data_IF_778383843649
#
_entry.id   IF_778383843649
#
_cell.length_a   1.000
_cell.length_b   1.000
_cell.length_c   1.000
_cell.angle_alpha   90.00
_cell.angle_beta   90.00
_cell.angle_gamma   90.00
#
_symmetry.space_group_name_H-M   'P 1'
#
loop_
_entity.id
_entity.type
_entity.pdbx_description
1 polymer ?
#
# COMPACT_ATOMS: atom_id res chain seq x y z
N UNK A 1 -23.00 -10.90 15.78
CA UNK A 1 -21.73 -11.24 16.80
C UNK A 1 -21.30 -10.01 17.58
N UNK A 2 -21.33 -10.17 18.69
CA UNK A 2 -21.10 -9.12 19.83
C UNK A 2 -20.24 -8.54 19.38
N UNK A 3 -18.85 -8.81 18.82
CA UNK A 3 -17.47 -8.30 18.31
C UNK A 3 -17.39 -7.39 17.33
N UNK A 4 -18.29 -7.11 16.39
CA UNK A 4 -18.90 -6.39 15.70
C UNK A 4 -19.50 -4.56 16.23
N UNK A 5 -19.45 -5.21 17.64
CA UNK A 5 -20.33 -3.78 18.32
C UNK A 5 -18.85 -3.99 19.60
N UNK A 6 -17.64 -4.25 19.61
CA UNK A 6 -16.65 -3.98 20.53
C UNK A 6 -16.36 -2.75 20.70
N UNK A 7 -16.26 -1.55 19.74
CA UNK A 7 -15.92 0.07 20.39
C UNK A 7 -17.59 0.46 21.21
N UNK A 8 -18.22 -0.06 20.63
CA UNK A 8 -20.09 0.80 21.60
C UNK A 8 -20.15 -0.37 22.80
N UNK A 9 -19.69 -1.23 23.27
CA UNK A 9 -19.48 -2.16 24.28
C UNK A 9 -18.36 -1.39 25.21
N UNK A 10 -17.24 -0.95 25.06
CA UNK A 10 -15.96 -0.37 25.52
C UNK A 10 -16.26 0.73 26.14
N UNK A 11 -16.93 1.47 25.40
CA UNK A 11 -17.58 2.62 25.67
C UNK A 11 -18.74 2.85 26.53
N UNK A 12 -19.55 1.49 26.80
CA UNK A 12 -20.44 1.71 27.46
C UNK A 12 -19.97 0.85 28.90
N UNK A 13 -19.46 0.30 28.72
CA UNK A 13 -18.72 -0.50 30.10
C UNK A 13 -17.25 -1.39 29.64
N UNK A 14 -16.35 -0.59 29.52
CA UNK A 14 -14.93 -0.99 29.54
C UNK A 14 -14.69 -1.87 30.14
N UNK A 15 -15.11 -2.00 31.81
CA UNK A 15 -14.84 -3.07 32.15
C UNK A 15 -15.69 -4.18 32.19
N UNK A 16 -16.80 -4.18 31.90
CA UNK A 16 -16.92 -5.70 31.97
C UNK A 16 -16.58 -6.07 29.98
N UNK A 17 -16.44 -5.08 29.14
CA UNK A 17 -15.94 -5.52 28.23
C UNK A 17 -14.52 -5.61 28.10
N UNK A 18 -13.76 -5.71 29.01
CA UNK A 18 -12.40 -5.77 29.07
C UNK A 18 -12.28 -7.52 30.00
N UNK A 19 -13.00 -7.46 30.68
CA UNK A 19 -13.26 -9.10 31.95
C UNK A 19 -13.99 -9.77 30.96
N UNK A 20 -15.32 -9.67 30.19
CA UNK A 20 -15.71 -11.06 29.65
C UNK A 20 -15.35 -11.06 27.73
N UNK A 21 -15.06 -9.80 26.88
CA UNK A 21 -15.09 -10.40 25.47
C UNK A 21 -13.43 -10.01 24.50
N UNK A 22 -12.75 -8.98 25.35
CA UNK A 22 -11.42 -8.69 25.09
C UNK A 22 -10.69 -10.08 25.23
N UNK A 23 -10.25 -10.86 25.94
CA UNK A 23 -9.89 -12.17 26.19
C UNK A 23 -10.27 -13.34 25.22
N UNK A 24 -11.33 -13.15 24.50
CA UNK A 24 -12.14 -13.92 23.57
C UNK A 24 -11.15 -13.78 22.33
N UNK A 25 -10.56 -12.58 21.74
CA UNK A 25 -9.32 -12.24 21.01
C UNK A 25 -8.12 -12.94 20.95
N UNK A 26 -7.50 -13.80 22.55
CA UNK A 26 -6.58 -14.32 22.06
C UNK A 26 -6.40 -15.55 21.43
N UNK A 27 -5.59 -15.46 20.32
CA UNK A 27 -5.44 -16.98 19.63
C UNK A 27 -5.05 -17.72 20.50
N UNK A 28 -4.24 -17.77 21.57
CA UNK A 28 -3.41 -18.47 22.35
C UNK A 28 -4.57 -19.48 23.16
N UNK A 29 -5.68 -18.23 23.94
CA UNK A 29 -5.60 -18.52 25.11
C UNK A 29 -7.39 -19.48 24.63
N UNK A 30 -7.91 -18.58 23.30
CA UNK A 30 -9.25 -19.14 22.89
C UNK A 30 -8.97 -18.90 21.11
N UNK A 31 -8.29 -20.04 20.73
CA UNK A 31 -8.76 -20.46 19.45
C UNK A 31 -9.57 -20.23 18.31
N UNK A 32 -10.73 -21.06 19.15
CA UNK A 32 -11.75 -21.41 18.82
C UNK A 32 -12.70 -20.20 18.19
N UNK A 33 -12.93 -19.11 19.54
CA UNK A 33 -13.53 -17.78 20.12
C UNK A 33 -12.98 -17.32 18.89
N UNK A 34 -11.51 -17.05 19.07
CA UNK A 34 -10.79 -15.51 18.62
C UNK A 34 -10.87 -15.20 16.89
N UNK A 35 -11.16 -16.74 16.02
CA UNK A 35 -11.53 -16.12 14.74
C UNK A 35 -12.61 -15.63 14.54
N UNK A 36 -14.14 -16.10 15.44
CA UNK A 36 -14.97 -15.28 15.43
C UNK A 36 -15.49 -13.89 15.83
N UNK A 37 -14.60 -13.60 16.66
CA UNK A 37 -14.34 -12.23 17.38
C UNK A 37 -13.71 -11.39 16.39
N UNK A 38 -12.05 -11.92 15.83
CA UNK A 38 -11.56 -11.34 14.63
C UNK A 38 -12.40 -10.87 13.53
N UNK A 39 -13.27 -12.02 12.48
CA UNK A 39 -13.89 -11.76 11.80
C UNK A 39 -15.24 -10.71 12.10
N UNK A 40 -15.86 -10.70 13.33
CA UNK A 40 -17.09 -9.78 13.54
C UNK A 40 -16.37 -8.63 14.30
N UNK A 41 -15.04 -8.10 14.58
CA UNK A 41 -14.27 -7.09 14.44
C UNK A 41 -14.35 -6.14 13.38
N UNK A 42 -13.66 -7.22 12.49
CA UNK A 42 -12.96 -6.65 11.32
C UNK A 42 -14.37 -6.50 10.19
N UNK A 43 -15.14 -6.55 10.65
CA UNK A 43 -16.75 -6.77 9.27
C UNK A 43 -16.57 -5.44 9.01
N UNK A 44 -16.24 -4.07 10.62
CA UNK A 44 -16.68 -2.87 10.06
C UNK A 44 -15.21 -2.03 10.96
N UNK A 45 -14.15 -2.76 10.82
CA UNK A 45 -13.21 -1.89 11.94
C UNK A 45 -12.75 -0.46 11.81
N UNK A 46 -12.70 0.34 12.97
CA UNK A 46 -12.37 1.42 13.23
C UNK A 46 -11.70 2.45 14.01
N UNK A 47 -10.94 3.02 14.02
CA UNK A 47 -9.45 3.09 15.00
C UNK A 47 -10.16 3.77 16.07
N UNK A 48 -10.38 2.86 17.22
CA UNK A 48 -10.40 3.58 18.69
C UNK A 48 -9.18 3.22 18.92
N UNK A 49 -8.02 3.97 19.86
CA UNK A 49 -7.43 3.87 20.11
C UNK A 49 -7.09 3.18 21.60
N UNK A 50 -8.36 3.87 22.37
CA UNK A 50 -8.53 3.23 24.17
C UNK A 50 -8.69 1.47 23.75
N UNK A 51 -9.43 1.60 22.61
CA UNK A 51 -9.81 -0.58 22.83
C UNK A 51 -8.76 -1.42 22.07
N UNK A 52 -7.90 -0.28 21.01
CA UNK A 52 -6.34 -0.97 20.49
C UNK A 52 -5.24 -1.09 21.60
N UNK A 53 -5.35 -0.07 22.42
CA UNK A 53 -4.15 -0.21 23.80
C UNK A 53 -4.52 -1.44 24.37
N UNK A 54 -5.81 -2.04 24.82
CA UNK A 54 -6.01 -2.98 25.54
C UNK A 54 -5.95 -4.81 25.06
N UNK A 55 -6.23 -4.17 23.68
CA UNK A 55 -5.82 -5.72 22.77
C UNK A 55 -4.71 -5.95 21.88
N UNK A 56 -3.87 -4.28 22.33
CA UNK A 56 -2.42 -4.35 21.28
C UNK A 56 -1.85 -5.41 21.05
N UNK A 57 -1.45 -6.45 22.40
CA UNK A 57 -1.30 -8.09 21.76
C UNK A 57 -1.45 -9.04 20.55
N UNK A 58 -2.75 -9.19 20.57
CA UNK A 58 -3.67 -9.82 20.40
C UNK A 58 -4.34 -9.24 19.22
N UNK A 59 -4.06 -8.17 18.59
CA UNK A 59 -4.20 -7.13 17.59
C UNK A 59 -3.44 -7.46 16.64
N UNK A 60 -1.93 -7.57 16.89
CA UNK A 60 -0.40 -7.66 16.46
C UNK A 60 0.10 -8.86 15.74
N UNK A 61 -0.65 -10.03 16.89
CA UNK A 61 -0.60 -11.25 16.80
C UNK A 61 -1.33 -12.07 15.80
N UNK A 62 -2.26 -11.50 15.85
CA UNK A 62 -3.21 -11.86 14.33
C UNK A 62 -3.14 -11.91 13.26
N UNK A 63 -1.84 -10.88 12.71
CA UNK A 63 -0.98 -10.96 11.92
C UNK A 63 -0.47 -12.14 11.16
N UNK A 64 0.31 -13.26 12.15
CA UNK A 64 0.24 -14.74 12.24
C UNK A 64 -0.64 -15.76 12.10
N UNK A 65 -1.86 -15.39 12.39
CA UNK A 65 -3.16 -15.65 11.72
C UNK A 65 -4.11 -15.00 10.80
N UNK A 66 -3.23 -14.74 9.89
CA UNK A 66 -4.23 -14.19 8.57
C UNK A 66 -4.38 -15.11 7.96
N UNK A 67 -4.58 -16.39 7.73
CA UNK A 67 -5.00 -17.52 6.60
C UNK A 67 -6.17 -17.63 6.99
N UNK A 68 -6.48 -17.73 8.54
CA UNK A 68 -8.19 -18.15 9.33
C UNK A 68 -8.74 -16.88 9.53
N UNK A 69 -8.54 -15.32 8.79
CA UNK A 69 -9.63 -14.69 8.94
C UNK A 69 -10.51 -14.77 7.55
N UNK A 70 -9.89 -15.46 6.53
CA UNK A 70 -10.75 -16.12 5.48
C UNK A 70 -10.74 -14.33 4.69
N UNK A 71 -12.06 -14.54 4.08
CA UNK A 71 -12.37 -12.70 3.57
C UNK A 71 -12.06 -11.75 3.99
N UNK A 72 -11.82 -11.75 5.55
CA UNK A 72 -11.10 -10.76 6.36
C UNK A 72 -9.67 -10.10 6.92
N UNK A 73 -9.01 -10.95 6.02
CA UNK A 73 -7.96 -10.87 6.01
C UNK A 73 -7.68 -9.57 5.10
N UNK A 74 -7.91 -9.11 4.16
CA UNK A 74 -7.46 -7.52 3.68
C UNK A 74 -8.12 -6.66 3.97
N UNK A 75 -9.47 -7.20 5.00
CA UNK A 75 -9.24 -5.77 6.19
C UNK A 75 -9.01 -5.93 7.09
N UNK A 76 -8.07 -6.44 7.58
CA UNK A 76 -6.90 -6.46 8.91
C UNK A 76 -5.77 -6.08 8.39
N UNK A 77 -5.39 -6.31 7.09
CA UNK A 77 -4.27 -5.40 6.23
C UNK A 77 -4.71 -3.90 6.13
N UNK A 78 -6.16 -3.86 5.48
CA UNK A 78 -6.27 -2.49 5.17
C UNK A 78 -5.95 -1.38 7.02
N UNK A 79 -6.80 -2.02 7.98
CA UNK A 79 -6.64 -1.44 9.45
C UNK A 79 -5.42 -1.35 10.08
N UNK A 80 -4.74 -2.64 9.76
CA UNK A 80 -3.42 -2.78 10.49
C UNK A 80 -2.64 -1.04 9.71
N UNK A 81 -2.38 -1.36 8.32
CA UNK A 81 -1.73 0.06 7.49
C UNK A 81 -2.53 1.31 7.79
N UNK A 82 -3.64 1.58 8.17
CA UNK A 82 -4.20 2.66 9.01
C UNK A 82 -4.35 3.24 10.32
N UNK A 83 -3.91 2.36 11.13
CA UNK A 83 -3.03 2.36 11.81
C UNK A 83 -1.91 2.83 12.13
N UNK A 84 -1.11 2.42 11.59
CA UNK A 84 0.44 2.38 11.64
C UNK A 84 0.68 3.46 10.77
N UNK A 85 0.07 4.40 9.92
CA UNK A 85 0.05 5.76 9.41
C UNK A 85 -0.15 6.54 10.44
N UNK A 86 -0.88 6.53 11.62
CA UNK A 86 -1.57 7.48 12.80
C UNK A 86 -0.32 7.81 13.69
N UNK A 87 0.84 6.91 13.82
CA UNK A 87 1.77 6.81 14.26
C UNK A 87 1.45 6.59 16.43
N UNK A 88 0.04 6.16 16.54
CA UNK A 88 -0.25 6.44 18.23
C UNK A 88 1.38 6.14 18.88
N UNK A 89 1.25 7.21 20.13
CA UNK A 89 2.26 6.77 21.15
C UNK A 89 2.10 5.38 22.01
N UNK A 90 1.25 4.76 21.80
CA UNK A 90 0.91 3.51 22.47
C UNK A 90 1.39 2.44 21.49
N UNK A 91 2.00 2.29 20.36
CA UNK A 91 2.20 1.36 19.20
C UNK A 91 3.48 2.23 18.50
N UNK A 92 4.97 1.03 18.88
CA UNK A 92 6.04 1.21 18.65
C UNK A 92 6.16 1.04 16.66
N UNK A 93 7.22 1.66 16.14
CA UNK A 93 6.53 1.10 14.80
C UNK A 93 7.37 0.14 14.62
N UNK A 94 8.60 -0.70 14.96
CA UNK A 94 8.66 -2.26 15.11
C UNK A 94 7.66 -3.30 15.44
N UNK A 95 6.68 -2.70 16.24
CA UNK A 95 5.29 -3.43 16.16
C UNK A 95 4.72 -3.74 15.19
N UNK A 96 4.57 -2.60 14.25
CA UNK A 96 3.61 -2.48 13.34
C UNK A 96 4.60 -3.03 11.99
N UNK A 97 6.11 -2.74 12.06
CA UNK A 97 6.90 -3.57 11.04
C UNK A 97 7.09 -5.19 11.34
N UNK A 98 6.71 -5.98 12.40
CA UNK A 98 6.70 -7.42 13.07
C UNK A 98 5.59 -7.69 12.39
N UNK A 99 4.32 -7.13 12.58
CA UNK A 99 3.22 -7.44 12.37
C UNK A 99 3.20 -7.37 10.57
N UNK A 100 3.42 -6.31 10.15
CA UNK A 100 3.35 -6.92 8.24
C UNK A 100 4.17 -7.36 8.21
N UNK A 101 5.26 -7.91 8.61
CA UNK A 101 6.24 -8.45 8.24
C UNK A 101 5.49 -9.89 8.06
N UNK A 102 4.70 -10.62 9.00
CA UNK A 102 4.34 -11.70 9.27
C UNK A 102 3.64 -11.81 7.68
N UNK A 103 2.63 -11.01 7.17
CA UNK A 103 1.90 -11.43 6.16
C UNK A 103 2.10 -12.03 4.93
N UNK A 104 0.91 -12.52 4.26
CA UNK A 104 1.27 -13.02 3.17
C UNK A 104 1.32 -11.74 2.00
N UNK A 105 1.82 -12.33 0.62
CA UNK A 105 1.87 -11.74 -0.71
C UNK A 105 0.66 -10.77 -0.57
N UNK A 106 -0.81 -11.41 -0.39
CA UNK A 106 -1.86 -11.23 -0.85
C UNK A 106 -2.34 -10.07 0.41
N UNK A 107 -1.53 -10.12 1.50
CA UNK A 107 -2.02 -9.28 2.09
C UNK A 107 -1.26 -7.88 2.37
N UNK A 108 0.01 -8.33 2.32
CA UNK A 108 0.72 -7.22 1.49
C UNK A 108 0.45 -6.42 0.38
N UNK A 109 -0.15 -6.81 -0.50
CA UNK A 109 -0.82 -6.35 -1.77
C UNK A 109 -1.84 -5.40 -1.13
N UNK A 110 -2.98 -6.23 -0.20
CA UNK A 110 -3.68 -5.05 0.28
C UNK A 110 -3.18 -3.58 1.24
N UNK A 111 -1.90 -3.78 1.98
CA UNK A 111 -0.79 -2.85 2.46
C UNK A 111 -0.67 -1.79 1.71
N UNK A 112 -0.13 -2.24 0.14
CA UNK A 112 0.31 -1.37 -0.86
C UNK A 112 -1.41 -0.79 -1.03
N UNK A 113 -2.16 -1.77 -1.16
CA UNK A 113 -3.50 -0.93 -1.92
C UNK A 113 -3.64 0.24 -1.07
N UNK A 114 -3.79 -0.02 0.12
CA UNK A 114 -3.94 1.25 1.65
C UNK A 114 -3.17 2.37 1.67
N UNK A 115 -2.24 2.45 1.09
CA UNK A 115 -1.07 3.33 1.23
C UNK A 115 -1.47 4.10 0.17
N UNK A 116 -2.04 3.53 -1.13
CA UNK A 116 -2.29 4.42 -2.33
C UNK A 116 -3.69 5.03 -2.00
N UNK A 117 -4.76 4.46 -1.62
CA UNK A 117 -6.05 5.04 -0.87
C UNK A 117 -5.79 6.06 -0.29
N UNK A 118 -4.69 5.72 1.07
CA UNK A 118 -4.34 6.74 1.64
C UNK A 118 -4.00 8.39 1.24
N UNK A 119 -3.10 7.73 0.54
CA UNK A 119 -2.43 9.42 0.04
C UNK A 119 -3.53 9.89 -0.86
N UNK A 120 -4.44 8.72 -1.59
CA UNK A 120 -5.34 9.43 -3.05
C UNK A 120 -6.24 10.45 -1.84
N UNK A 121 -6.57 10.34 -0.84
CA UNK A 121 -7.85 10.65 0.30
C UNK A 121 -6.84 12.19 1.00
N UNK A 122 -5.83 12.14 0.87
CA UNK A 122 -5.16 13.10 1.58
C UNK A 122 -5.70 14.50 0.31
N UNK A 123 -5.79 14.69 -0.51
CA UNK A 123 -6.28 15.22 -1.61
C UNK A 123 -5.27 16.20 -2.06
N UNK A 124 -5.54 17.79 -1.39
CA UNK A 124 -4.79 18.57 -1.29
C UNK A 124 -3.68 18.85 -0.76
N UNK A 125 -3.30 18.08 0.46
CA UNK A 125 -2.14 17.86 1.25
C UNK A 125 -1.67 16.44 1.30
N UNK A 126 -1.63 15.90 -0.44
CA UNK A 126 -0.19 14.44 -0.62
C UNK A 126 0.70 14.59 -0.37
N UNK A 127 1.38 15.74 -0.87
CA UNK A 127 2.99 15.94 -0.41
C UNK A 127 3.26 15.85 1.03
N UNK A 128 2.76 16.53 1.82
CA UNK A 128 2.66 16.61 3.12
C UNK A 128 2.51 15.59 3.58
N UNK A 129 1.53 14.65 3.35
CA UNK A 129 1.28 13.11 3.97
C UNK A 129 2.25 12.25 3.39
N UNK A 130 2.85 12.46 2.46
CA UNK A 130 3.87 11.50 1.66
C UNK A 130 4.92 11.21 2.49
N UNK A 131 5.45 12.93 3.09
CA UNK A 131 7.13 13.08 3.92
C UNK A 131 6.42 12.84 5.06
N UNK A 132 5.27 13.08 5.80
CA UNK A 132 4.92 12.89 7.27
C UNK A 132 4.32 11.42 7.68
N UNK A 133 4.07 10.40 6.82
CA UNK A 133 3.41 9.36 6.90
C UNK A 133 3.69 8.22 6.00
N UNK A 134 3.52 8.21 4.44
CA UNK A 134 4.02 7.44 3.95
C UNK A 134 5.46 6.92 3.84
N UNK A 135 6.07 7.97 3.37
CA UNK A 135 7.51 7.55 3.44
C UNK A 135 8.31 7.04 4.61
N UNK A 136 8.03 7.67 5.79
CA UNK A 136 8.82 6.80 7.38
C UNK A 136 7.67 5.46 7.19
N UNK A 137 6.89 5.30 6.75
CA UNK A 137 6.23 3.73 6.59
C UNK A 137 7.00 2.80 5.77
N UNK A 138 7.51 3.44 4.53
CA UNK A 138 7.56 2.88 3.44
C UNK A 138 9.41 2.62 3.82
N UNK A 139 9.75 3.05 4.95
CA UNK A 139 10.62 3.50 5.27
C UNK A 139 11.29 2.72 6.54
N UNK A 140 10.85 2.59 7.71
CA UNK A 140 10.81 1.66 9.05
C UNK A 140 10.04 0.72 8.90
N UNK A 141 8.85 0.21 8.18
CA UNK A 141 7.79 -0.60 8.38
C UNK A 141 7.56 -1.53 7.45
N UNK A 142 7.58 -1.18 6.00
CA UNK A 142 7.30 -1.85 4.79
C UNK A 142 8.74 -3.30 4.98
N UNK A 143 8.35 -4.09 4.64
CA UNK A 143 9.34 -5.06 4.52
C UNK A 143 10.42 -4.65 3.04
N UNK A 144 11.77 -5.29 3.50
CA UNK A 144 13.13 -4.82 2.85
C UNK A 144 13.18 -6.21 1.78
N UNK A 145 12.04 -6.94 1.38
CA UNK A 145 12.73 -7.92 1.08
C UNK A 145 12.42 -7.97 -0.86
N UNK A 146 13.13 -8.54 -1.31
CA UNK A 146 13.26 -8.35 -3.17
C UNK A 146 12.06 -9.30 -3.29
N UNK A 147 11.57 -10.02 -2.75
CA UNK A 147 10.89 -10.49 -3.14
C UNK A 147 9.55 -10.30 -3.21
N UNK A 148 9.45 -9.17 -2.41
CA UNK A 148 8.68 -8.26 -3.19
C UNK A 148 8.08 -7.52 -3.90
N UNK A 149 9.13 -7.73 -4.71
CA UNK A 149 8.98 -6.86 -6.50
C UNK A 149 8.36 -7.88 -7.20
N UNK A 150 6.69 -8.29 -7.01
CA UNK A 150 6.28 -8.86 -7.61
C UNK A 150 5.06 -7.57 -8.27
N UNK A 151 5.00 -8.49 -10.09
CA UNK A 151 3.71 -7.53 -10.79
C UNK A 151 2.66 -6.91 -10.16
N UNK A 152 2.03 -7.15 -9.11
CA UNK A 152 0.96 -6.91 -8.38
C UNK A 152 1.14 -5.70 -7.28
N UNK A 153 2.57 -5.64 -6.60
CA UNK A 153 2.87 -4.89 -5.80
C UNK A 153 3.40 -3.51 -6.31
N UNK A 154 4.30 -4.12 -8.15
CA UNK A 154 4.90 -3.11 -8.74
C UNK A 154 4.07 -2.27 -9.23
N UNK A 155 2.97 -2.52 -9.90
CA UNK A 155 1.77 -1.88 -10.24
C UNK A 155 1.06 -0.15 -9.18
N UNK A 156 0.91 -1.04 -7.89
CA UNK A 156 -0.01 -0.18 -6.83
C UNK A 156 1.56 0.86 -6.02
N UNK A 157 2.51 0.43 -6.55
CA UNK A 157 4.12 1.66 -5.66
C UNK A 157 4.18 1.93 -7.38
N UNK A 158 4.08 1.98 -8.48
CA UNK A 158 4.02 3.27 -9.49
C UNK A 158 3.08 3.69 -9.42
N UNK A 159 1.82 3.68 -9.01
CA UNK A 159 0.47 4.36 -9.00
C UNK A 159 1.18 5.32 -8.06
N UNK A 160 1.30 4.85 -6.75
CA UNK A 160 1.90 5.84 -5.44
C UNK A 160 2.89 6.39 -5.59
N UNK A 161 3.81 6.49 -6.73
CA UNK A 161 5.06 7.10 -7.27
C UNK A 161 4.01 8.72 -7.52
N UNK A 162 3.03 8.11 -8.74
CA UNK A 162 2.76 9.05 -9.71
C UNK A 162 1.91 10.07 -8.58
N UNK A 163 1.00 9.44 -7.92
CA UNK A 163 -0.25 10.29 -7.03
C UNK A 163 0.47 11.31 -5.67
N UNK A 164 2.00 11.08 -5.81
CA UNK A 164 2.68 11.85 -5.29
C UNK A 164 3.25 13.30 -5.80
N UNK A 165 2.69 13.31 -6.87
CA UNK A 165 2.82 14.82 -7.25
C UNK A 165 4.28 15.30 -7.54
N UNK A 166 4.21 16.48 -6.92
CA UNK A 166 5.91 17.39 -6.71
C UNK A 166 6.62 16.33 -6.46
N UNK A 167 6.87 15.68 -5.01
CA UNK A 167 7.27 14.33 -4.51
C UNK A 167 7.72 12.95 -5.42
N UNK A 168 7.37 13.02 -6.58
CA UNK A 168 7.11 11.96 -7.74
C UNK A 168 8.84 11.17 -7.50
N UNK A 169 9.98 12.38 -8.42
CA UNK A 169 11.13 11.84 -8.22
C UNK A 169 11.65 11.08 -6.88
N UNK A 170 11.78 12.24 -5.63
CA UNK A 170 11.85 11.32 -4.23
C UNK A 170 10.93 10.10 -4.04
N UNK A 171 9.65 9.91 -4.45
CA UNK A 171 8.86 8.93 -4.34
C UNK A 171 9.65 7.81 -5.23
N UNK A 172 9.55 7.61 -6.14
CA UNK A 172 9.71 6.70 -7.00
C UNK A 172 11.25 6.38 -6.64
N UNK A 173 12.33 7.00 -5.90
CA UNK A 173 13.87 6.68 -5.71
C UNK A 173 13.37 5.41 -4.66
N UNK A 174 12.62 5.98 -3.88
CA UNK A 174 12.29 5.13 -2.62
C UNK A 174 11.95 3.77 -2.90
N UNK A 175 10.87 3.65 -4.01
CA UNK A 175 10.30 2.32 -4.24
C UNK A 175 11.17 1.62 -4.95
N UNK A 176 12.24 2.37 -6.19
CA UNK A 176 12.72 1.59 -7.11
C UNK A 176 12.90 0.08 -6.80
N UNK A 177 13.20 -0.48 -5.64
CA UNK A 177 13.84 -1.38 -5.65
C UNK A 177 12.54 -2.87 -5.37
N UNK A 178 11.65 -2.30 -5.25
CA UNK A 178 10.51 -3.49 -5.34
C UNK A 178 9.56 -2.64 -6.93
N UNK A 179 9.94 -2.29 -7.95
CA UNK A 179 9.37 -2.01 -9.05
C UNK A 179 9.65 -3.50 -10.34
N UNK A 180 9.40 -3.56 -11.00
CA UNK A 180 9.24 -4.14 -12.16
C UNK A 180 8.65 -4.24 -13.59
N UNK A 181 8.69 -5.19 -14.24
CA UNK A 181 7.35 -4.89 -15.30
C UNK A 181 6.56 -5.54 -14.79
N UNK A 182 4.89 -4.67 -15.06
CA UNK A 182 3.66 -5.12 -14.48
C UNK A 182 2.86 -5.90 -15.83
N UNK A 183 2.02 -6.63 -15.43
CA UNK A 183 1.03 -7.26 -16.27
C UNK A 183 0.11 -6.30 -17.28
N UNK A 184 -0.75 -5.71 -16.47
CA UNK A 184 -1.66 -4.82 -17.09
C UNK A 184 -1.13 -2.69 -16.61
N UNK A 185 -0.22 -2.16 -17.85
CA UNK A 185 0.45 -0.83 -17.34
C UNK A 185 -0.48 0.13 -17.74
N UNK A 186 -1.89 -0.49 -18.32
CA UNK A 186 -2.66 0.75 -18.97
C UNK A 186 -2.79 2.00 -18.47
N UNK A 187 -3.28 1.68 -17.13
CA UNK A 187 -4.10 2.69 -15.95
C UNK A 187 -3.02 3.17 -15.71
N UNK A 188 -1.53 2.86 -15.18
CA UNK A 188 -0.37 3.23 -14.80
C UNK A 188 0.32 4.43 -15.82
N UNK A 189 -0.28 4.41 -17.11
CA UNK A 189 0.17 4.48 -18.44
C UNK A 189 -0.66 5.79 -18.54
N UNK A 190 -2.05 5.95 -18.53
CA UNK A 190 -3.16 6.83 -18.85
C UNK A 190 -2.96 8.06 -17.03
N UNK A 191 -2.77 7.46 -15.85
CA UNK A 191 -2.47 8.01 -14.98
C UNK A 191 -1.40 9.11 -14.84
N UNK A 192 -0.06 7.98 -15.77
CA UNK A 192 1.30 9.12 -15.56
C UNK A 192 0.65 10.07 -17.04
N UNK A 193 0.54 9.79 -18.17
CA UNK A 193 0.17 10.82 -19.62
C UNK A 193 -0.80 11.90 -18.71
N UNK A 194 -1.35 11.67 -17.64
CA UNK A 194 -2.39 12.44 -17.36
C UNK A 194 -2.17 13.61 -16.33
N UNK A 195 -1.13 13.40 -15.31
CA UNK A 195 -0.60 13.89 -14.53
C UNK A 195 0.24 14.85 -14.62
N UNK A 196 0.64 15.48 -15.66
CA UNK A 196 1.81 16.05 -16.00
C UNK A 196 3.15 16.28 -15.69
N UNK A 197 3.36 14.80 -14.81
CA UNK A 197 4.45 14.38 -14.74
C UNK A 197 5.77 14.50 -15.46
N UNK A 198 4.99 13.79 -16.91
CA UNK A 198 6.23 13.67 -18.21
C UNK A 198 6.43 15.11 -18.45
N UNK A 199 5.71 16.16 -18.07
CA UNK A 199 6.64 17.12 -18.47
C UNK A 199 7.31 18.13 -17.97
N UNK A 200 6.84 17.69 -16.55
CA UNK A 200 7.92 18.25 -14.69
C UNK A 200 8.88 17.76 -14.84
N UNK A 201 9.23 16.40 -15.05
CA UNK A 201 10.12 15.36 -13.98
C UNK A 201 10.48 14.08 -15.44
N UNK A 202 10.92 14.88 -16.96
CA UNK A 202 10.87 13.55 -18.00
C UNK A 202 11.93 12.63 -17.57
N UNK A 203 13.00 12.71 -16.90
CA UNK A 203 13.79 11.56 -16.76
C UNK A 203 13.06 10.62 -16.10
N UNK A 204 12.88 10.87 -14.98
CA UNK A 204 11.98 9.56 -13.69
C UNK A 204 10.75 9.64 -13.93
N UNK A 205 10.09 10.35 -14.99
CA UNK A 205 8.95 9.48 -16.04
C UNK A 205 9.42 8.69 -16.58
N UNK A 206 10.52 8.65 -17.61
CA UNK A 206 11.24 7.46 -18.40
C UNK A 206 11.56 6.43 -17.97
N UNK A 207 12.12 6.73 -16.50
CA UNK A 207 12.73 5.36 -16.01
C UNK A 207 11.48 4.81 -15.20
N UNK A 208 10.35 5.22 -14.45
CA UNK A 208 9.34 4.42 -14.62
C UNK A 208 8.71 3.62 -15.47
N UNK A 209 8.42 4.13 -16.74
CA UNK A 209 8.34 3.55 -18.06
C UNK A 209 9.38 1.96 -18.32
N UNK A 210 10.22 2.37 -18.07
CA UNK A 210 11.31 1.40 -18.21
C UNK A 210 11.17 0.06 -17.78
N UNK A 211 11.01 0.47 -16.13
CA UNK A 211 10.84 -0.29 -15.10
C UNK A 211 9.30 -1.25 -15.37
N UNK A 212 8.35 -0.80 -15.46
CA UNK A 212 7.22 -1.10 -15.18
C UNK A 212 6.67 -1.50 -16.80
N UNK A 213 7.02 -1.34 -17.59
CA UNK A 213 6.51 -1.81 -19.02
C UNK A 213 7.63 -3.32 -19.45
N UNK A 214 6.79 -4.01 -19.68
CA UNK A 214 7.44 -5.70 -19.84
C UNK A 214 7.37 -5.34 -21.41
N UNK A 215 7.72 -6.80 -22.27
CA UNK A 215 7.57 -6.94 -23.34
C UNK A 215 6.18 -7.75 -24.03
N UNK A 216 6.14 -7.53 -24.98
CA UNK A 216 5.10 -8.71 -25.27
C UNK A 216 3.57 -8.21 -25.26
N UNK A 217 2.85 -7.35 -25.04
CA UNK A 217 1.40 -7.44 -25.40
C UNK A 217 0.67 -5.93 -25.65
N UNK A 218 0.03 -6.38 -26.96
CA UNK A 218 -0.83 -5.00 -27.56
C UNK A 218 -1.51 -3.90 -26.96
N UNK A 219 -2.18 -4.34 -25.69
CA UNK A 219 -3.25 -3.34 -25.46
C UNK A 219 -3.17 -2.58 -24.59
N UNK A 220 -1.65 -2.14 -24.68
CA UNK A 220 -1.06 -1.06 -23.88
C UNK A 220 -0.20 0.27 -24.87
N UNK A 221 -0.14 -0.23 -26.24
CA UNK A 221 0.49 0.73 -27.45
C UNK A 221 0.21 1.80 -27.20
N UNK A 222 -0.78 2.15 -27.58
CA UNK A 222 -1.47 3.70 -27.44
C UNK A 222 -0.92 4.74 -26.30
N UNK A 223 -1.14 4.28 -24.62
CA UNK A 223 -0.96 4.79 -23.93
C UNK A 223 0.48 5.03 -23.88
N UNK A 224 1.18 3.99 -24.15
CA UNK A 224 2.36 4.18 -24.32
C UNK A 224 3.33 4.85 -25.03
N UNK A 225 2.68 5.14 -26.61
CA UNK A 225 3.13 6.10 -27.24
C UNK A 225 2.85 7.88 -26.95
N UNK A 226 1.38 7.79 -26.49
CA UNK A 226 1.13 8.65 -25.53
C UNK A 226 2.12 9.48 -24.72
N UNK A 227 2.68 8.39 -23.85
CA UNK A 227 3.41 9.11 -22.44
C UNK A 227 4.78 9.33 -23.21
N UNK A 228 5.52 8.59 -24.47
CA UNK A 228 6.55 8.63 -25.05
C UNK A 228 6.60 10.25 -26.24
N UNK A 229 5.61 10.10 -26.26
CA UNK A 229 5.06 12.00 -27.69
C UNK A 229 5.17 13.48 -26.20
N UNK A 230 5.07 12.90 -25.29
CA UNK A 230 4.81 13.49 -24.36
C UNK A 230 6.44 13.95 -23.91
N UNK A 231 7.03 13.00 -23.14
CA UNK A 231 8.39 13.26 -22.90
C UNK A 231 9.22 13.56 -24.29
N UNK A 232 8.91 13.23 -25.44
CA UNK A 232 9.63 13.77 -26.47
C UNK A 232 9.46 15.25 -26.31
N UNK A 233 8.62 15.91 -26.32
CA UNK A 233 7.91 16.80 -26.76
C UNK A 233 8.47 18.09 -25.01
N UNK A 234 8.52 17.43 -23.95
CA UNK A 234 8.94 18.27 -22.87
C UNK A 234 10.59 17.85 -22.81
N UNK A 235 11.38 17.36 -23.52
CA UNK A 235 12.50 17.08 -23.09
C UNK A 235 13.14 15.94 -24.76
N UNK A 236 13.57 17.20 -25.63
CA UNK A 236 13.86 16.47 -26.37
C UNK A 236 15.11 15.58 -26.66
N UNK A 237 16.04 15.79 -25.73
CA UNK A 237 17.44 14.85 -25.78
C UNK A 237 17.35 13.89 -24.85
N UNK A 238 15.95 13.23 -24.33
CA UNK A 238 15.80 11.97 -24.27
C UNK A 238 15.75 11.23 -25.37
N UNK A 239 15.31 11.30 -26.57
CA UNK A 239 15.37 10.33 -27.37
C UNK A 239 16.84 9.67 -27.71
N UNK A 240 17.93 10.31 -27.35
CA UNK A 240 18.83 9.85 -27.36
C UNK A 240 19.22 8.79 -25.91
N UNK A 241 18.17 8.89 -25.20
CA UNK A 241 18.19 7.46 -24.08
C UNK A 241 18.01 6.08 -24.27
N UNK A 242 19.03 5.53 -24.29
CA UNK A 242 18.71 3.61 -24.52
C UNK A 242 17.20 3.20 -24.11
N UNK A 243 16.46 3.83 -23.01
CA UNK A 243 15.43 3.36 -22.58
C UNK A 243 14.31 3.81 -23.15
N UNK A 244 14.26 4.93 -23.74
CA UNK A 244 13.45 5.95 -24.63
C UNK A 244 12.95 4.97 -26.08
N UNK A 245 14.82 4.82 -26.55
CA UNK A 245 14.57 3.71 -28.24
C UNK A 245 13.65 2.49 -27.69
N UNK A 246 14.28 1.93 -26.51
CA UNK A 246 13.93 0.37 -26.18
C UNK A 246 12.41 0.48 -26.25
N UNK A 247 11.76 1.72 -25.29
CA UNK A 247 10.49 1.89 -25.20
C UNK A 247 9.54 2.08 -26.56
N UNK A 248 9.98 2.59 -27.35
CA UNK A 248 9.71 3.68 -28.79
C UNK A 248 9.65 2.33 -29.92
N UNK A 249 10.49 1.79 -29.91
CA UNK A 249 10.81 0.46 -30.26
C UNK A 249 9.65 -0.68 -30.19
N UNK A 250 9.16 -0.99 -29.22
CA UNK A 250 8.16 -1.83 -28.34
C UNK A 250 7.10 -1.46 -28.61
N UNK A 251 6.97 0.00 -28.77
CA UNK A 251 5.63 0.45 -29.09
C UNK A 251 5.44 0.40 -30.84
N UNK A 252 6.23 -0.16 -31.15
CA UNK A 252 5.54 -0.29 -32.79
C UNK A 252 6.00 -1.62 -33.44
N UNK A 253 5.69 -2.64 -32.68
CA UNK A 253 6.12 -3.88 -32.67
C UNK A 253 4.31 -4.38 -32.83
#
# INVERSE_FOLDING_TARGET
LLSSRLIALSRVDEKWTTDNLLPLLSWEDFPFEARGMWEGFLWSPRLYWRLLELIKFDFLETSKHYDKLGDHGNQYSTFITYAALHHPDSFSQNDFARAIQNLPESGLHEVAQALVQALLGASAQKEIYWKESIHPFLHNIWPKSKALATPAISALFARLSIATGDEFPHALGIILGWLRAVDYPSDILGELSTSGLTEKFPMDSLKLLDMIVGGSYPWWISELQECLSLLKKSAPIIVSDPRFERLNNLSRK
#
